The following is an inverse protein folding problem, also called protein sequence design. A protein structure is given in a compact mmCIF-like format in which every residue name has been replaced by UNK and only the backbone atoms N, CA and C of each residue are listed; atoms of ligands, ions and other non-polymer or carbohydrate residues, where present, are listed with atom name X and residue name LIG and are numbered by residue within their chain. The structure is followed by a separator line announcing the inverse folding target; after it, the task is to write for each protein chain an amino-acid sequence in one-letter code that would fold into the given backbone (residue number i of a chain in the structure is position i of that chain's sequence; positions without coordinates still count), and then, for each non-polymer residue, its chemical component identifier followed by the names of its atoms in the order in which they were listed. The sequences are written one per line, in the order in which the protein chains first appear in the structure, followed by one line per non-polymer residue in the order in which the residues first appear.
data_IF_073729198996
#
_entry.id   IF_073729198996
#
_cell.length_a   1.000
_cell.length_b   1.000
_cell.length_c   1.000
_cell.angle_alpha   90.00
_cell.angle_beta   90.00
_cell.angle_gamma   90.00
#
_symmetry.space_group_name_H-M   'P 1'
#
loop_
_entity.id
_entity.type
_entity.pdbx_description
1 polymer ?
#
# COMPACT_ATOMS: atom_id res chain seq x y z
N UNK A 1 -16.12 -34.43 8.96
CA UNK A 1 -16.35 -33.65 10.12
C UNK A 1 -15.32 -33.29 10.35
N UNK A 2 -14.33 -31.89 10.69
CA UNK A 2 -13.79 -31.40 11.36
C UNK A 2 -13.29 -30.13 10.41
N UNK A 3 -13.97 -29.11 10.92
CA UNK A 3 -13.47 -27.91 10.13
C UNK A 3 -12.45 -27.46 11.67
N UNK A 4 -11.74 -26.09 11.14
CA UNK A 4 -11.12 -25.51 11.75
C UNK A 4 -9.38 -25.63 12.07
N UNK A 5 -8.50 -25.47 10.78
CA UNK A 5 -7.35 -24.66 11.07
C UNK A 5 -7.26 -23.31 10.39
N UNK A 6 -8.23 -22.28 10.46
CA UNK A 6 -8.10 -21.12 9.82
C UNK A 6 -6.81 -20.29 11.45
N UNK A 7 -5.61 -20.30 10.63
CA UNK A 7 -5.02 -20.01 11.92
C UNK A 7 -4.49 -18.66 11.26
N UNK A 8 -4.95 -17.29 10.97
CA UNK A 8 -4.69 -16.27 10.43
C UNK A 8 -2.84 -15.64 11.43
N UNK A 9 -3.22 -16.49 12.51
CA UNK A 9 -2.44 -15.62 13.46
C UNK A 9 -1.04 -16.03 13.71
N UNK A 10 -0.74 -17.51 12.87
CA UNK A 10 0.77 -17.66 12.92
C UNK A 10 1.69 -16.72 12.09
N UNK A 11 0.65 -16.11 10.56
CA UNK A 11 1.96 -15.04 10.42
C UNK A 11 1.95 -13.44 10.82
N UNK A 12 1.06 -13.31 12.21
CA UNK A 12 1.46 -12.00 12.96
C UNK A 12 2.65 -12.27 13.30
N UNK A 13 3.23 -13.45 14.19
CA UNK A 13 3.94 -13.52 15.14
C UNK A 13 5.58 -13.31 14.35
N UNK A 14 5.66 -13.94 13.07
CA UNK A 14 6.79 -13.95 12.22
C UNK A 14 7.48 -12.53 11.43
N UNK A 15 6.56 -11.80 11.62
CA UNK A 15 6.81 -9.99 11.33
C UNK A 15 7.44 -9.52 12.21
N UNK A 16 8.83 -9.30 12.54
CA UNK A 16 8.99 -7.96 13.42
C UNK A 16 9.31 -6.78 12.86
N UNK A 17 7.85 -5.78 13.09
CA UNK A 17 7.53 -5.28 13.15
C UNK A 17 8.93 -3.67 14.34
N UNK A 18 8.98 -3.03 13.63
CA UNK A 18 8.36 -1.94 12.46
C UNK A 18 10.03 -2.90 11.39
N UNK A 19 8.89 -2.91 10.26
CA UNK A 19 9.49 -3.07 8.95
C UNK A 19 9.80 -2.02 8.39
N UNK A 20 10.50 -1.55 6.86
CA UNK A 20 10.26 -1.00 6.23
C UNK A 20 9.31 -1.72 4.40
N UNK A 21 8.45 -1.10 4.32
CA UNK A 21 7.76 -2.03 3.03
C UNK A 21 7.81 -0.97 2.06
N UNK A 22 8.28 -1.25 1.05
CA UNK A 22 7.81 -0.56 -0.69
C UNK A 22 6.40 -0.91 -1.12
N UNK A 23 5.24 -0.06 -0.61
CA UNK A 23 4.29 -0.24 -1.68
C UNK A 23 4.31 0.37 -3.05
N UNK A 24 3.69 -0.17 -4.54
CA UNK A 24 4.03 0.48 -5.47
C UNK A 24 2.65 0.01 -6.34
N UNK A 25 1.92 1.18 -6.27
CA UNK A 25 0.62 1.55 -6.82
C UNK A 25 1.10 2.05 -8.28
N UNK A 26 0.30 0.80 -9.18
CA UNK A 26 0.05 1.39 -10.39
C UNK A 26 -1.03 1.36 -10.76
N UNK A 27 -1.47 3.18 -11.63
CA UNK A 27 -2.44 3.43 -12.30
C UNK A 27 -2.57 3.81 -13.06
N UNK A 28 -3.92 4.99 -13.78
CA UNK A 28 -4.04 5.58 -14.67
C UNK A 28 -3.62 6.94 -14.23
N UNK A 29 -2.70 7.80 -14.81
CA UNK A 29 -1.79 9.22 -14.50
C UNK A 29 -3.26 10.12 -14.77
N UNK A 30 -3.84 10.40 -13.28
CA UNK A 30 -4.34 11.10 -13.07
C UNK A 30 -3.43 12.69 -12.57
N UNK A 31 -3.74 13.44 -12.67
CA UNK A 31 -3.47 14.75 -12.23
C UNK A 31 -3.90 14.73 -10.22
N UNK A 32 -3.06 14.49 -9.75
CA UNK A 32 -3.05 14.46 -8.33
C UNK A 32 -2.89 13.27 -7.55
N UNK A 33 -2.58 12.21 -8.13
CA UNK A 33 -2.72 10.73 -7.90
C UNK A 33 -1.82 10.05 -6.79
N UNK A 34 -0.51 11.08 -7.11
CA UNK A 34 0.68 10.70 -6.18
C UNK A 34 0.04 11.60 -4.35
N UNK A 35 -0.41 13.03 -4.66
CA UNK A 35 -1.04 13.50 -3.52
C UNK A 35 -2.23 12.52 -2.83
N UNK A 36 -2.93 12.02 -3.83
CA UNK A 36 -3.94 11.07 -3.17
C UNK A 36 -3.40 9.63 -2.85
N UNK A 37 -2.51 8.97 -3.18
CA UNK A 37 -1.94 8.06 -2.83
C UNK A 37 -1.17 8.47 -1.32
N UNK A 38 -0.91 9.36 -1.30
CA UNK A 38 0.15 9.92 -0.04
C UNK A 38 -0.98 10.13 1.01
N UNK A 39 -2.09 10.85 0.88
CA UNK A 39 -3.10 11.37 1.54
C UNK A 39 -3.92 9.76 2.44
N UNK A 40 -4.33 9.41 1.52
CA UNK A 40 -4.55 7.78 1.76
C UNK A 40 -3.55 6.53 2.55
N UNK A 41 -2.03 6.90 2.01
CA UNK A 41 -1.00 6.04 3.12
C UNK A 41 -0.88 7.19 4.35
N UNK A 42 -1.15 7.96 4.27
CA UNK A 42 -0.74 9.04 5.57
C UNK A 42 -2.22 8.86 6.64
N UNK A 43 -3.12 8.88 5.77
CA UNK A 43 -4.21 8.20 6.86
C UNK A 43 -4.14 6.97 7.69
N UNK A 44 -3.95 6.03 6.63
CA UNK A 44 -3.91 4.61 6.87
C UNK A 44 -2.30 4.88 8.17
N UNK A 45 -1.30 5.60 8.01
CA UNK A 45 -0.19 5.31 8.88
C UNK A 45 -0.32 5.35 10.37
N UNK A 46 -0.74 6.65 10.57
CA UNK A 46 -1.40 6.96 11.91
C UNK A 46 0.08 6.87 12.46
N UNK A 47 1.14 5.90 13.65
CA UNK A 47 1.95 6.24 13.81
C UNK A 47 3.27 5.86 12.93
N UNK A 48 3.00 4.66 11.68
CA UNK A 48 3.61 4.36 10.29
C UNK A 48 4.05 6.05 9.67
N UNK A 49 5.18 6.07 9.37
CA UNK A 49 6.03 6.87 8.92
C UNK A 49 5.95 6.13 7.00
N UNK A 50 5.69 7.22 6.20
CA UNK A 50 6.48 7.46 4.92
C UNK A 50 7.41 7.66 4.57
N UNK A 51 8.36 7.08 4.40
CA UNK A 51 10.03 7.19 4.35
C UNK A 51 10.61 7.91 3.12
N UNK A 52 9.58 7.06 1.56
CA UNK A 52 10.08 7.80 0.32
C UNK A 52 8.62 7.93 -0.48
N UNK A 53 8.68 8.42 -0.94
CA UNK A 53 7.79 8.33 -2.31
C UNK A 53 8.40 8.64 -3.39
N UNK A 54 7.70 7.88 -4.75
CA UNK A 54 8.53 7.92 -5.85
C UNK A 54 7.52 8.02 -6.84
N UNK A 55 7.45 9.06 -7.88
CA UNK A 55 6.16 9.31 -9.09
C UNK A 55 7.08 9.20 -9.83
N UNK A 56 6.72 7.94 -10.94
CA UNK A 56 7.02 8.24 -12.23
C UNK A 56 6.50 7.76 -13.40
N UNK A 57 5.91 8.94 -13.99
CA UNK A 57 5.16 9.18 -15.16
C UNK A 57 6.11 7.96 -16.50
N UNK A 58 4.83 7.09 -16.98
CA UNK A 58 5.32 6.49 -18.07
C UNK A 58 4.78 7.25 -19.22
N UNK A 59 5.72 7.23 -19.62
CA UNK A 59 6.30 8.31 -21.19
C UNK A 59 4.89 8.24 -22.06
N UNK A 60 4.21 7.28 -22.11
CA UNK A 60 2.76 7.29 -23.23
C UNK A 60 1.90 8.06 -22.37
N UNK A 61 1.95 8.91 -21.44
CA UNK A 61 1.37 9.68 -20.40
C UNK A 61 -0.30 9.14 -20.09
N UNK A 62 -0.49 7.67 -20.24
CA UNK A 62 -1.78 6.87 -19.67
C UNK A 62 -1.36 6.12 -18.39
N UNK A 63 -0.42 6.09 -17.95
CA UNK A 63 -0.32 5.38 -16.42
C UNK A 63 0.99 5.98 -15.60
N UNK A 64 0.47 5.81 -14.74
CA UNK A 64 1.70 6.41 -13.56
C UNK A 64 1.68 5.43 -12.63
N UNK A 65 2.99 5.31 -12.01
CA UNK A 65 3.65 4.03 -11.00
C UNK A 65 4.55 4.75 -9.67
N UNK A 66 3.60 4.55 -8.92
CA UNK A 66 4.00 5.70 -7.38
C UNK A 66 4.37 4.34 -6.67
N UNK A 67 5.41 4.87 -5.70
CA UNK A 67 6.30 3.89 -5.14
C UNK A 67 6.03 4.27 -3.78
N UNK A 68 5.71 3.98 -2.57
CA UNK A 68 5.80 4.76 -1.00
C UNK A 68 5.98 3.59 -0.60
N UNK A 69 7.57 4.10 -0.26
CA UNK A 69 8.34 3.30 0.79
C UNK A 69 7.82 3.54 2.31
N UNK A 70 7.34 2.89 2.92
CA UNK A 70 6.38 3.15 4.49
C UNK A 70 7.40 1.85 5.15
N UNK A 71 6.90 2.77 7.08
CA UNK A 71 7.11 2.13 7.78
C UNK A 71 5.93 1.00 7.97
N UNK A 72 5.64 -0.05 7.85
CA UNK A 72 4.99 -0.95 8.26
C UNK A 72 4.77 -1.40 9.57
N UNK A 73 3.66 -1.07 10.79
CA UNK A 73 3.96 -1.74 12.07
C UNK A 73 2.80 -2.64 11.94
N UNK A 74 2.08 -2.69 11.26
CA UNK A 74 1.04 -4.39 10.90
C UNK A 74 0.88 -4.54 9.84
N UNK A 75 0.66 -6.13 9.61
CA UNK A 75 0.18 -6.44 8.18
C UNK A 75 -1.17 -5.94 7.93
N UNK A 76 -2.25 -5.73 8.70
CA UNK A 76 -3.19 -5.38 8.92
C UNK A 76 -3.56 -4.16 8.21
N UNK A 77 -2.84 -3.35 8.51
CA UNK A 77 -2.47 -1.94 7.99
C UNK A 77 -2.34 -1.77 6.71
N UNK A 78 -0.81 -2.62 5.78
CA UNK A 78 -0.66 -2.50 4.98
C UNK A 78 -2.09 -3.05 3.96
N UNK A 79 -2.18 -4.20 4.02
CA UNK A 79 -3.74 -4.79 3.75
C UNK A 79 -4.75 -3.37 3.83
N UNK A 80 -5.13 -2.73 4.40
CA UNK A 80 -5.93 -1.94 5.13
C UNK A 80 -5.36 -0.25 3.72
N UNK A 81 -4.20 -0.15 3.67
CA UNK A 81 -3.73 1.16 2.50
C UNK A 81 -3.92 0.37 1.42
N UNK A 82 -3.69 -0.76 1.04
CA UNK A 82 -3.62 -1.97 -0.21
C UNK A 82 -5.11 -1.71 -0.66
N UNK A 83 -6.16 -2.34 -0.24
CA UNK A 83 -7.93 -2.24 -0.30
C UNK A 83 -7.87 -0.80 -0.44
N UNK A 84 -7.68 0.42 0.39
CA UNK A 84 -7.64 1.86 -0.36
C UNK A 84 -7.45 2.18 -1.65
N UNK A 85 -6.18 1.94 -1.88
CA UNK A 85 -5.86 2.62 -2.63
C UNK A 85 -6.40 1.87 -4.14
N UNK A 86 -6.86 -0.18 -3.76
CA UNK A 86 -7.26 -0.73 -4.50
C UNK A 86 -8.74 -0.32 -4.97
N UNK A 87 -9.03 0.48 -4.22
CA UNK A 87 -10.77 0.75 -4.06
C UNK A 87 -10.59 2.09 -4.94
N UNK A 88 -9.72 3.07 -5.04
CA UNK A 88 -9.56 4.01 -6.19
C UNK A 88 -9.65 3.65 -7.54
N UNK A 89 -10.64 4.06 -8.34
CA UNK A 89 -10.76 3.98 -9.82
C UNK A 89 -9.39 4.14 -10.85
N UNK A 90 -8.53 5.28 -10.07
CA UNK A 90 -7.49 4.76 -11.03
C UNK A 90 -6.34 4.13 -10.20
N UNK A 91 -6.20 3.34 -9.50
CA UNK A 91 -5.40 2.60 -9.43
C UNK A 91 -5.91 1.02 -9.99
N UNK A 92 -4.85 0.39 -11.29
CA UNK A 92 -5.07 -0.80 -11.54
C UNK A 92 -4.45 -1.87 -10.80
N UNK A 93 -3.83 -1.95 -10.85
CA UNK A 93 -2.35 -3.15 -9.38
C UNK A 93 -1.81 -2.17 -8.44
N UNK A 94 -1.34 -3.20 -7.46
CA UNK A 94 -0.80 -2.66 -6.37
C UNK A 94 0.10 -3.91 -6.09
N UNK A 95 1.57 -3.43 -5.51
CA UNK A 95 2.23 -4.37 -5.67
C UNK A 95 3.26 -4.32 -4.21
#
# INVERSE_FOLDING_TARGET
MSAEDESPERFEELLSFPCEFQIKAMGKQTLGFDERVQKIVSRHLGDAKILDVRTRESGASKYVSVSCTIKAVSREQLDAIYMDLNSESDVLLTL
#
